data_IF_174298866743
#
_entry.id   IF_174298866743
#
_cell.length_a   1.000
_cell.length_b   1.000
_cell.length_c   1.000
_cell.angle_alpha   90.00
_cell.angle_beta   90.00
_cell.angle_gamma   90.00
#
_symmetry.space_group_name_H-M   'P 1'
#
loop_
_entity.id
_entity.type
_entity.pdbx_description
1 polymer ?
#
# COMPACT_ATOMS: atom_id res chain seq x y z
N UNK A 1 -24.30 7.59 -9.72
CA UNK A 1 -22.89 7.38 -9.82
C UNK A 1 -22.34 6.24 -11.32
N UNK A 2 -21.73 6.27 -11.87
CA UNK A 2 -21.26 5.58 -13.26
C UNK A 2 -21.25 4.08 -12.50
N UNK A 3 -21.76 2.99 -12.97
CA UNK A 3 -21.82 1.26 -12.70
C UNK A 3 -20.41 1.17 -12.45
N UNK A 4 -19.33 1.53 -13.80
CA UNK A 4 -18.00 1.26 -13.61
C UNK A 4 -17.02 1.81 -12.42
N UNK A 5 -17.61 2.98 -11.73
CA UNK A 5 -16.94 3.16 -10.43
C UNK A 5 -17.11 3.00 -9.30
N UNK A 6 -18.43 1.48 -9.58
CA UNK A 6 -18.57 0.76 -8.15
C UNK A 6 -17.72 0.01 -8.14
N UNK A 7 -17.48 -0.58 -6.71
CA UNK A 7 -16.43 -1.49 -7.12
C UNK A 7 -14.99 -1.14 -7.07
N UNK A 8 -14.40 0.04 -6.71
CA UNK A 8 -13.45 1.22 -7.35
C UNK A 8 -12.31 0.61 -6.10
N UNK A 9 -12.97 0.86 -5.21
CA UNK A 9 -12.37 0.43 -4.03
C UNK A 9 -12.22 -0.86 -3.59
N UNK A 10 -13.13 -2.05 -3.40
CA UNK A 10 -12.18 -3.44 -3.46
C UNK A 10 -11.64 -3.92 -4.83
N UNK A 11 -11.56 -3.33 -6.04
CA UNK A 11 -10.68 -3.86 -6.80
C UNK A 11 -9.28 -3.46 -6.12
N UNK A 12 -9.15 -1.99 -5.78
CA UNK A 12 -8.12 -1.69 -5.56
C UNK A 12 -7.09 -1.88 -3.99
N UNK A 13 -8.32 -2.43 -3.37
CA UNK A 13 -7.88 -3.02 -2.20
C UNK A 13 -7.06 -4.41 -2.46
N UNK A 14 -7.57 -5.19 -3.23
CA UNK A 14 -7.90 -6.69 -3.88
C UNK A 14 -6.31 -6.37 -4.53
N UNK A 15 -5.63 -5.56 -5.47
CA UNK A 15 -4.75 -5.60 -5.82
C UNK A 15 -3.42 -5.13 -4.82
N UNK A 16 -3.94 -4.29 -4.00
CA UNK A 16 -3.00 -3.88 -2.26
C UNK A 16 -2.68 -4.80 -1.92
N UNK A 17 -3.78 -5.42 -1.71
CA UNK A 17 -2.82 -6.90 -0.64
C UNK A 17 -2.41 -7.80 -1.76
N UNK A 18 -2.37 -8.09 -2.86
CA UNK A 18 -1.78 -8.82 -3.55
C UNK A 18 -0.34 -8.46 -4.14
N UNK A 19 -0.01 -6.92 -3.89
CA UNK A 19 1.26 -6.73 -3.97
C UNK A 19 2.10 -6.56 -2.79
N UNK A 20 1.24 -6.69 -1.40
CA UNK A 20 1.59 -6.53 -0.19
C UNK A 20 2.11 -7.82 -0.26
N UNK A 21 1.16 -8.91 -0.39
CA UNK A 21 1.86 -10.25 0.05
C UNK A 21 3.20 -10.40 -1.17
N UNK A 22 3.58 -9.78 -1.99
CA UNK A 22 4.71 -10.08 -3.16
C UNK A 22 5.93 -9.44 -2.78
N UNK A 23 5.25 -8.17 -1.87
CA UNK A 23 6.35 -7.32 -1.11
C UNK A 23 6.51 -8.40 0.48
N UNK A 24 5.90 -8.87 1.13
CA UNK A 24 6.37 -10.07 1.96
C UNK A 24 7.53 -10.28 1.35
N UNK A 25 6.88 -11.25 0.24
CA UNK A 25 8.21 -12.43 -0.26
C UNK A 25 9.57 -11.96 -0.23
N UNK A 26 9.15 -11.17 -0.57
CA UNK A 26 10.67 -10.05 -1.24
C UNK A 26 11.55 -9.84 0.07
N UNK A 27 10.93 -9.58 0.98
CA UNK A 27 11.57 -8.94 2.15
C UNK A 27 11.73 -9.90 3.20
N UNK A 28 10.98 -10.75 3.54
CA UNK A 28 11.11 -12.11 4.48
C UNK A 28 11.43 -12.91 4.04
N UNK A 29 12.31 -13.41 2.51
CA UNK A 29 12.49 -14.71 2.32
C UNK A 29 13.77 -14.09 1.20
N UNK A 30 14.54 -15.13 1.19
CA UNK A 30 15.61 -14.47 0.32
C UNK A 30 15.74 -16.12 -1.09
N UNK A 31 15.84 -15.48 -2.14
CA UNK A 31 16.07 -16.51 -3.22
C UNK A 31 17.24 -16.47 -3.41
N UNK A 32 17.33 -18.09 -3.45
CA UNK A 32 18.82 -18.40 -4.06
C UNK A 32 19.26 -17.69 -5.94
N UNK A 33 19.99 -17.21 -6.16
CA UNK A 33 20.66 -17.05 -7.45
C UNK A 33 19.72 -15.66 -8.05
N UNK A 34 19.78 -14.36 -7.11
CA UNK A 34 19.22 -12.98 -7.83
C UNK A 34 20.20 -12.37 -8.02
N UNK A 35 19.93 -11.68 -9.24
CA UNK A 35 21.20 -10.67 -9.59
C UNK A 35 21.41 -9.55 -8.34
N UNK A 36 19.80 -9.00 -7.91
CA UNK A 36 20.43 -7.67 -6.81
C UNK A 36 19.40 -8.45 -5.79
N UNK A 37 19.77 -7.91 -4.65
CA UNK A 37 19.04 -8.10 -3.30
C UNK A 37 17.49 -7.41 -3.83
N UNK A 38 16.67 -8.79 -3.11
CA UNK A 38 15.37 -8.93 -3.74
C UNK A 38 14.28 -7.43 -2.89
N UNK A 39 15.45 -7.17 -1.39
CA UNK A 39 14.84 -6.20 -0.58
C UNK A 39 14.49 -4.41 -1.44
N UNK A 40 15.19 -4.57 -2.38
CA UNK A 40 14.72 -3.98 -3.56
C UNK A 40 13.55 -3.85 -4.06
N UNK A 41 13.34 -4.82 -4.35
CA UNK A 41 11.93 -5.08 -5.44
C UNK A 41 10.86 -4.92 -4.04
N UNK A 42 10.97 -5.51 -2.76
CA UNK A 42 10.43 -5.28 -1.30
C UNK A 42 10.41 -3.76 -0.90
N UNK A 43 11.19 -3.11 -1.48
CA UNK A 43 11.00 -1.63 -0.85
C UNK A 43 9.80 -1.12 -1.63
N UNK A 44 9.97 -1.00 -3.60
CA UNK A 44 9.34 -0.99 -4.48
C UNK A 44 7.72 -1.57 -4.67
N UNK A 45 7.78 -2.70 -4.29
CA UNK A 45 6.02 -3.30 -3.83
C UNK A 45 5.62 -2.72 -2.26
N UNK A 46 6.21 -2.77 -1.63
CA UNK A 46 5.53 -1.96 -0.51
C UNK A 46 5.21 -0.88 -0.45
N UNK A 47 5.62 0.69 -1.30
CA UNK A 47 5.38 1.62 -1.54
C UNK A 47 3.92 1.54 -2.11
N UNK A 48 4.18 0.84 -3.14
CA UNK A 48 3.22 0.42 -3.92
C UNK A 48 1.98 -0.46 -3.39
N UNK A 49 1.95 -1.00 -2.44
CA UNK A 49 0.74 -1.82 -2.13
C UNK A 49 0.60 -0.52 -0.60
N UNK A 50 0.93 0.35 -0.05
CA UNK A 50 0.59 1.60 0.38
C UNK A 50 -0.30 2.29 -0.02
N UNK A 51 0.29 2.57 -1.45
CA UNK A 51 -0.60 3.75 -2.21
C UNK A 51 -1.55 3.04 -2.54
N UNK A 52 -1.78 1.74 -3.21
CA UNK A 52 -3.25 1.25 -3.91
C UNK A 52 -4.01 1.50 -2.40
N UNK A 53 -3.40 0.89 -0.98
CA UNK A 53 -4.66 0.47 0.27
C UNK A 53 -4.54 1.73 0.16
N UNK A 54 -3.57 3.03 1.01
CA UNK A 54 -4.65 4.88 1.06
C UNK A 54 -5.54 4.81 -0.08
N UNK A 55 -5.50 4.79 -1.17
CA UNK A 55 -6.16 4.72 -1.89
C UNK A 55 -7.80 4.05 -2.45
N UNK A 56 -8.00 2.83 -1.74
CA UNK A 56 -8.80 1.83 -1.96
C UNK A 56 -9.66 2.61 -0.16
N UNK A 57 -9.30 3.04 0.59
CA UNK A 57 -9.73 3.58 1.80
C UNK A 57 -10.14 4.98 1.32
N UNK A 58 -9.84 5.72 0.71
CA UNK A 58 -9.88 7.08 0.04
C UNK A 58 -11.57 6.55 -0.84
N UNK A 59 -10.94 5.84 -1.69
CA UNK A 59 -12.32 5.56 -2.08
C UNK A 59 -13.40 4.89 -1.62
N UNK A 60 -13.70 4.07 -1.02
CA UNK A 60 -14.59 4.28 0.59
C UNK A 60 -15.53 4.84 0.20
N UNK A 61 -15.26 6.17 0.67
CA UNK A 61 -16.00 6.82 1.25
C UNK A 61 -16.40 7.71 -0.40
N UNK A 62 -15.36 7.67 -1.20
CA UNK A 62 -16.08 8.07 -2.85
C UNK A 62 -14.93 8.19 -3.89
N UNK A 63 -15.68 7.23 -4.99
CA UNK A 63 -14.25 7.04 -5.91
C UNK A 63 -13.63 8.18 -6.47
N UNK A 64 -14.37 8.68 -6.82
CA UNK A 64 -13.57 9.95 -7.13
C UNK A 64 -12.21 10.60 -6.90
N UNK A 65 -12.68 10.28 -5.42
CA UNK A 65 -11.84 11.31 -4.17
C UNK A 65 -10.26 11.01 -4.60
N UNK A 66 -9.85 9.48 -5.02
CA UNK A 66 -8.60 9.45 -5.46
C UNK A 66 -7.78 10.22 -6.65
N UNK A 67 -9.01 10.87 -7.38
CA UNK A 67 -8.26 11.84 -8.28
C UNK A 67 -7.76 13.28 -7.87
N UNK A 68 -6.75 13.85 -7.92
CA UNK A 68 -6.11 15.05 -8.23
C UNK A 68 -6.60 16.03 -9.39
N UNK A 69 -7.23 15.42 -10.64
CA UNK A 69 -7.98 16.23 -11.48
C UNK A 69 -8.67 15.32 -11.63
N UNK A 70 -10.55 15.57 -11.88
CA UNK A 70 -11.43 14.96 -12.08
C UNK A 70 -11.41 15.87 -13.81
N UNK A 71 -12.23 15.37 -15.07
CA UNK A 71 -12.60 16.23 -16.20
C UNK A 71 -13.56 17.06 -15.78
N UNK A 72 -13.98 18.31 -16.42
CA UNK A 72 -14.95 18.59 -15.81
C UNK A 72 -16.35 18.41 -16.97
N UNK A 73 -17.65 18.94 -16.48
CA UNK A 73 -18.71 18.61 -17.25
C UNK A 73 -18.51 19.55 -18.59
N UNK A 74 -17.73 20.04 -18.75
CA UNK A 74 -17.68 21.26 -20.21
C UNK A 74 -16.78 20.44 -21.33
N UNK A 75 -16.27 19.03 -20.81
CA UNK A 75 -15.44 18.75 -21.25
C UNK A 75 -15.30 17.30 -21.83
N UNK A 76 -16.84 16.46 -21.26
CA UNK A 76 -17.49 15.43 -21.82
C UNK A 76 -18.08 15.68 -22.29
N UNK A 77 -19.37 14.73 -23.22
CA UNK A 77 -19.92 14.73 -24.10
C UNK A 77 -21.46 13.98 -23.30
N UNK A 78 -21.50 13.32 -22.18
CA UNK A 78 -22.28 13.03 -21.78
C UNK A 78 -22.99 13.62 -20.39
N UNK A 79 -24.21 12.97 -19.82
CA UNK A 79 -25.09 13.75 -18.30
C UNK A 79 -24.29 13.32 -17.00
N UNK A 80 -23.37 12.27 -17.84
CA UNK A 80 -22.54 11.65 -16.13
C UNK A 80 -21.02 11.75 -16.91
N UNK A 81 -19.97 11.57 -15.81
CA UNK A 81 -18.73 11.15 -15.86
C UNK A 81 -18.44 10.17 -16.07
N UNK A 82 -17.79 9.41 -17.18
CA UNK A 82 -18.01 7.92 -17.68
C UNK A 82 -16.27 7.95 -17.16
N UNK A 83 -16.02 6.20 -16.43
CA UNK A 83 -14.68 6.12 -16.70
C UNK A 83 -13.95 6.27 -17.79
N UNK A 84 -14.14 6.27 -19.31
CA UNK A 84 -13.46 6.31 -21.06
C UNK A 84 -12.64 7.96 -20.00
N UNK A 85 -13.87 9.19 -19.93
CA UNK A 85 -13.11 10.62 -19.77
C UNK A 85 -12.10 10.53 -18.49
N UNK A 86 -12.19 9.55 -17.93
CA UNK A 86 -11.29 9.36 -16.13
C UNK A 86 -10.13 8.89 -16.61
N UNK A 87 -9.85 7.68 -17.50
CA UNK A 87 -8.94 7.14 -18.29
C UNK A 87 -7.91 8.06 -18.76
N UNK A 88 -8.74 8.62 -19.80
CA UNK A 88 -8.14 9.56 -20.90
C UNK A 88 -7.60 10.91 -19.85
N UNK A 89 -7.85 11.73 -18.43
CA UNK A 89 -7.85 13.23 -18.39
C UNK A 89 -7.62 13.17 -16.41
N UNK A 90 -8.30 11.76 -16.38
CA UNK A 90 -7.89 11.97 -15.01
C UNK A 90 -6.31 11.73 -14.60
N UNK A 91 -5.67 12.00 -13.18
CA UNK A 91 -4.51 11.79 -13.08
C UNK A 91 -5.16 11.78 -11.13
N UNK A 92 -4.43 10.91 -10.45
CA UNK A 92 -4.76 10.39 -9.34
C UNK A 92 -3.98 10.92 -8.23
N UNK A 93 -4.20 10.92 -7.24
CA UNK A 93 -3.08 11.46 -6.26
C UNK A 93 -1.52 11.09 -6.39
N UNK A 94 -0.61 11.79 -6.00
CA UNK A 94 0.85 11.09 -6.11
C UNK A 94 0.77 10.40 -4.48
N UNK A 95 1.93 9.28 -4.17
CA UNK A 95 2.32 8.73 -3.20
C UNK A 95 2.57 10.30 -1.56
N UNK A 96 3.09 10.96 -2.04
CA UNK A 96 3.24 12.39 -0.99
C UNK A 96 2.21 12.98 -0.54
N UNK A 97 1.34 13.04 -1.59
CA UNK A 97 0.03 13.75 -1.14
C UNK A 97 -1.08 12.38 -0.36
N UNK A 98 -1.11 11.49 -0.54
CA UNK A 98 -1.91 10.66 0.06
C UNK A 98 -2.14 10.69 1.48
N UNK A 99 -1.38 10.87 2.51
CA UNK A 99 -1.38 10.71 3.85
C UNK A 99 -2.46 12.77 3.91
N UNK A 100 -2.74 13.05 3.45
CA UNK A 100 -3.35 14.43 3.82
C UNK A 100 -4.43 14.07 3.07
N UNK A 101 -4.67 13.53 1.74
CA UNK A 101 -5.63 13.19 1.17
C UNK A 101 -6.71 11.95 1.88
N UNK A 102 -6.18 11.05 2.68
CA UNK A 102 -6.65 10.18 3.78
C UNK A 102 -7.15 10.89 4.65
N UNK A 103 -7.03 11.70 5.62
CA UNK A 103 -6.49 12.28 6.96
C UNK A 103 -8.30 13.38 6.34
N UNK A 104 -8.49 13.99 5.17
CA UNK A 104 -9.12 14.92 4.62
C UNK A 104 -11.00 14.36 4.29
N UNK A 105 -10.60 13.06 3.74
CA UNK A 105 -11.74 12.72 3.37
C UNK A 105 -12.24 11.73 4.43
N UNK A 106 -11.65 10.91 5.40
CA UNK A 106 -11.67 9.87 6.46
C UNK A 106 -11.42 10.02 7.75
N UNK A 107 -11.10 11.01 7.87
CA UNK A 107 -10.65 11.84 9.82
C UNK A 107 -9.22 10.62 10.30
N UNK A 108 -8.78 10.08 9.72
CA UNK A 108 -7.83 9.01 9.88
C UNK A 108 -6.35 9.61 9.54
N UNK A 109 -5.58 9.76 10.91
CA UNK A 109 -4.32 10.12 10.40
C UNK A 109 -3.03 9.05 10.78
N UNK A 110 -2.51 9.46 10.07
CA UNK A 110 -1.53 8.23 9.79
C UNK A 110 -0.63 8.04 11.00
N UNK A 111 -0.57 7.45 12.12
CA UNK A 111 0.48 7.26 13.36
C UNK A 111 1.86 7.80 12.96
N UNK A 112 2.36 6.81 12.25
CA UNK A 112 3.86 7.56 11.78
C UNK A 112 4.06 7.96 10.24
N UNK A 113 3.52 8.95 10.56
CA UNK A 113 3.87 10.10 9.28
C UNK A 113 5.68 10.27 8.58
N UNK A 114 6.28 10.25 9.78
CA UNK A 114 7.45 10.44 9.21
C UNK A 114 8.08 9.46 8.19
N UNK A 115 7.94 8.06 8.83
CA UNK A 115 8.06 6.81 8.23
C UNK A 115 7.58 6.88 7.06
N UNK A 116 6.16 7.16 6.96
CA UNK A 116 5.56 7.06 5.55
C UNK A 116 7.04 8.04 4.48
N UNK A 117 6.95 9.25 4.92
CA UNK A 117 7.51 10.00 4.15
C UNK A 117 9.22 9.98 3.79
N UNK A 118 10.20 9.20 5.08
CA UNK A 118 11.10 8.49 4.75
C UNK A 118 11.08 7.24 3.94
N UNK A 119 9.85 6.46 3.53
CA UNK A 119 9.92 5.22 2.81
C UNK A 119 9.81 6.05 1.59
N UNK A 120 9.10 7.05 1.28
CA UNK A 120 8.80 8.01 -0.12
C UNK A 120 10.46 7.62 -0.48
N UNK A 121 10.91 8.69 0.10
CA UNK A 121 12.12 8.85 0.18
C UNK A 121 13.13 7.57 -0.64
N UNK A 122 13.17 6.64 0.01
CA UNK A 122 14.15 5.69 -0.33
C UNK A 122 13.35 4.89 -1.47
N UNK A 123 11.86 4.97 -1.57
CA UNK A 123 11.59 4.00 -2.70
C UNK A 123 11.79 5.40 -4.33
N UNK A 124 11.99 6.29 -3.64
CA UNK A 124 12.48 7.64 -5.45
C UNK A 124 14.02 7.55 -5.29
N UNK A 125 14.84 6.82 -4.57
CA UNK A 125 16.41 7.02 -4.47
C UNK A 125 16.71 5.76 -5.40
N UNK A 126 15.84 4.71 -4.78
CA UNK A 126 16.01 3.02 -5.72
C UNK A 126 15.49 3.44 -7.67
N UNK A 127 14.06 4.54 -7.40
CA UNK A 127 13.56 4.24 -8.59
C UNK A 127 15.01 5.23 -9.45
N UNK A 128 15.35 6.51 -9.26
CA UNK A 128 15.68 7.19 -9.92
C UNK A 128 17.41 7.29 -9.84
N UNK A 129 17.99 7.01 -8.90
CA UNK A 129 19.25 6.71 -9.19
C UNK A 129 19.97 5.90 -8.86
N UNK A 130 20.03 5.43 -7.43
CA UNK A 130 20.64 3.86 -7.02
C UNK A 130 20.19 3.10 -6.21
N UNK A 131 20.92 1.74 -5.93
CA UNK A 131 20.86 1.19 -4.83
C UNK A 131 21.58 1.44 -3.08
N UNK A 132 20.89 2.11 -2.70
CA UNK A 132 21.34 2.87 -1.14
C UNK A 132 21.88 1.47 -0.66
N UNK A 133 22.78 2.40 0.37
CA UNK A 133 23.66 0.85 1.41
C UNK A 133 22.74 0.73 3.02
N UNK A 134 21.24 1.23 2.34
CA UNK A 134 20.65 1.13 3.79
C UNK A 134 20.28 -0.57 3.60
N UNK A 135 19.86 -1.35 4.80
CA UNK A 135 18.89 -2.34 5.08
C UNK A 135 17.42 -2.44 4.67
N UNK A 136 17.47 -2.56 3.48
CA UNK A 136 16.35 -2.55 2.93
C UNK A 136 15.11 -2.93 3.23
N UNK A 137 15.65 -4.81 3.15
CA UNK A 137 14.46 -5.43 4.19
C UNK A 137 13.82 -5.21 4.94
N UNK A 138 14.85 -4.17 6.37
CA UNK A 138 14.90 -4.33 7.72
C UNK A 138 13.59 -2.85 7.61
N UNK A 139 13.68 -1.82 6.24
CA UNK A 139 13.08 -0.48 6.21
C UNK A 139 11.85 -1.21 5.57
N UNK A 140 11.58 -1.88 4.84
CA UNK A 140 10.12 -2.61 4.19
C UNK A 140 9.74 -3.45 4.99
N UNK A 141 9.80 -4.04 6.37
CA UNK A 141 9.46 -4.34 7.16
C UNK A 141 8.71 -3.71 8.12
N UNK A 142 9.93 -2.22 8.73
CA UNK A 142 9.50 -1.43 9.02
C UNK A 142 8.25 -0.89 9.15
N UNK A 143 8.09 -0.39 7.78
CA UNK A 143 7.02 -0.27 7.38
C UNK A 143 5.62 -0.67 7.34
N UNK A 144 5.96 -2.03 6.51
CA UNK A 144 4.80 -2.63 6.59
C UNK A 144 3.78 -2.82 8.01
N UNK A 145 4.34 -2.75 8.97
CA UNK A 145 3.99 -3.24 10.06
C UNK A 145 3.39 -1.70 10.97
N UNK A 146 4.45 -0.70 10.58
CA UNK A 146 4.08 0.41 11.49
C UNK A 146 3.18 1.44 10.68
N UNK A 147 3.08 1.15 9.36
CA UNK A 147 2.01 2.08 8.35
C UNK A 147 1.30 1.45 7.81
N UNK A 148 0.92 0.24 6.66
CA UNK A 148 0.62 -0.64 6.06
C UNK A 148 -0.16 -1.66 7.15
N UNK A 149 -0.08 -2.22 7.56
CA UNK A 149 -1.16 -2.83 9.15
C UNK A 149 -1.63 -1.72 9.87
N UNK A 150 -1.81 -0.94 10.21
CA UNK A 150 -2.70 0.03 10.48
C UNK A 150 -3.76 0.26 9.86
N UNK A 151 -3.63 0.88 8.75
CA UNK A 151 -4.48 1.11 7.95
C UNK A 151 -5.11 -0.25 7.68
N UNK A 152 -4.59 -1.51 7.43
CA UNK A 152 -5.60 -2.46 7.16
C UNK A 152 -6.43 -2.64 8.99
N UNK A 153 -5.93 -2.50 10.02
CA UNK A 153 -6.66 -2.66 10.55
C UNK A 153 -7.90 -1.47 10.84
N UNK A 154 -7.45 -0.29 10.90
CA UNK A 154 -8.48 0.32 10.94
C UNK A 154 -9.78 0.56 9.66
N UNK A 155 -9.80 0.18 8.22
CA UNK A 155 -10.60 0.25 7.34
C UNK A 155 -10.85 -1.33 7.19
N UNK A 156 -10.35 -2.45 7.93
CA UNK A 156 -10.80 -3.75 6.95
C UNK A 156 -10.69 -4.29 8.43
N UNK A 157 -10.32 -4.21 9.43
CA UNK A 157 -10.32 -5.15 10.62
C UNK A 157 -9.05 -6.60 10.75
N UNK A 158 -8.27 -6.12 9.33
CA UNK A 158 -7.27 -7.17 9.00
C UNK A 158 -5.65 -6.66 8.74
N UNK A 159 -5.17 -7.62 9.11
CA UNK A 159 -3.38 -7.45 9.16
C UNK A 159 -2.87 -7.71 8.12
N UNK A 160 -1.13 -7.26 8.18
CA UNK A 160 -0.42 -7.64 7.10
C UNK A 160 -0.13 -9.28 7.25
N UNK A 161 0.15 -9.46 8.33
CA UNK A 161 0.57 -11.16 8.54
C UNK A 161 -0.35 -12.05 7.94
N UNK A 162 -1.85 -11.37 7.50
CA UNK A 162 -2.59 -12.54 6.83
C UNK A 162 -2.46 -12.25 5.20
N UNK A 163 -1.62 -12.10 4.54
CA UNK A 163 -0.69 -11.72 3.56
C UNK A 163 0.51 -12.29 3.11
N UNK A 164 1.06 -13.33 4.19
CA UNK A 164 1.92 -13.63 3.56
C UNK A 164 2.08 -15.07 2.83
N UNK A 165 2.79 -15.44 2.33
CA UNK A 165 3.03 -16.48 0.94
C UNK A 165 3.59 -17.06 2.00
N UNK A 166 2.87 -18.36 2.42
CA UNK A 166 3.45 -19.46 3.27
C UNK A 166 4.08 -20.88 1.90
N UNK A 167 3.47 -20.52 0.98
CA UNK A 167 3.38 -22.14 0.07
C UNK A 167 5.14 -22.00 -0.23
N UNK A 168 5.91 -21.04 -0.27
CA UNK A 168 7.15 -20.97 -0.29
C UNK A 168 8.62 -21.17 0.93
N UNK A 169 7.65 -21.24 1.83
CA UNK A 169 8.70 -20.92 3.27
C UNK A 169 8.55 -21.95 3.70
N UNK A 170 9.52 -22.73 4.38
CA UNK A 170 9.78 -24.01 5.02
C UNK A 170 9.87 -23.12 6.17
N UNK A 171 8.71 -23.27 7.26
CA UNK A 171 8.34 -23.18 8.61
C UNK A 171 9.31 -22.28 9.04
N UNK A 172 9.20 -21.14 9.24
CA UNK A 172 9.95 -19.81 10.24
C UNK A 172 9.49 -18.53 10.37
N UNK A 173 8.06 -18.73 10.47
CA UNK A 173 7.29 -16.91 10.28
C UNK A 173 8.10 -16.57 11.77
N UNK A 174 7.45 -16.90 12.63
CA UNK A 174 8.09 -15.95 13.81
C UNK A 174 9.21 -15.42 14.20
N UNK A 175 10.34 -16.31 13.60
CA UNK A 175 11.93 -16.20 14.05
C UNK A 175 12.25 -15.42 13.05
N UNK A 176 11.84 -15.33 11.33
CA UNK A 176 11.90 -13.96 10.58
C UNK A 176 11.28 -12.52 11.44
N UNK A 177 9.98 -12.68 12.02
CA UNK A 177 9.56 -11.25 12.50
C UNK A 177 10.39 -10.84 13.76
N UNK A 178 10.94 -12.40 14.39
CA UNK A 178 11.85 -11.93 15.57
C UNK A 178 12.57 -11.29 14.96
N UNK A 179 13.48 -12.00 14.15
CA UNK A 179 14.87 -11.71 13.55
C UNK A 179 14.88 -9.96 13.01
N UNK A 180 13.88 -9.51 12.70
CA UNK A 180 13.65 -8.00 12.32
C UNK A 180 13.09 -6.72 13.28
N UNK A 181 13.70 -7.49 14.85
CA UNK A 181 12.79 -7.13 15.96
C UNK A 181 11.32 -6.48 16.04
N UNK A 182 10.20 -7.17 15.49
CA UNK A 182 8.79 -6.81 14.86
C UNK A 182 8.41 -7.64 15.80
N UNK A 183 7.00 -6.92 16.00
CA UNK A 183 5.82 -7.04 16.89
C UNK A 183 4.35 -7.27 15.93
N UNK A 184 3.72 -8.14 15.43
CA UNK A 184 3.07 -7.50 14.51
C UNK A 184 1.63 -7.54 15.51
N UNK A 185 1.02 -7.06 14.97
CA UNK A 185 -0.80 -6.41 15.45
C UNK A 185 -1.17 -8.01 15.26
N UNK A 186 -2.49 -8.87 16.42
CA UNK A 186 -2.70 -9.38 16.43
C UNK A 186 -4.14 -8.94 16.93
N UNK A 187 -5.19 -9.64 16.43
CA UNK A 187 -6.79 -9.15 17.00
C UNK A 187 -6.67 -9.60 18.92
N UNK A 188 -7.20 -8.78 19.37
CA UNK A 188 -6.91 -9.27 20.68
C UNK A 188 -8.02 -10.26 21.00
N UNK A 189 -7.46 -11.38 21.74
CA UNK A 189 -8.22 -12.27 22.48
C UNK A 189 -8.83 -11.79 23.02
N UNK A 190 -10.17 -11.13 23.31
CA UNK A 190 -11.26 -10.76 24.06
C UNK A 190 -12.34 -12.12 24.28
N UNK A 191 -12.06 -12.93 25.28
CA UNK A 191 -12.96 -14.62 25.55
C UNK A 191 -13.58 -14.68 24.95
N UNK A 192 -13.54 -15.64 24.31
CA UNK A 192 -14.49 -17.15 24.09
C UNK A 192 -14.81 -17.16 25.26
#
# INVERSE_FOLDING_TARGET
MHTDMENVSERLFDLGVGVLAQAQKNVLFTGYDTRIDEGVFGVLQTAQAAELLIKSAIAKQHPLLIFSNVPKSTSVSGELLSVQDIFENGKTHQYADLPEKLWASTGYKLPHLDTYRDFGKLRNTIQHFALPGANLRTEAVNFIYKVIDPILEQFWSDYAVNYIDLEDAQDDMFSLIIAHNVIPRHPDIKKL
#
